data_IF_474939327635
#
_entry.id   IF_474939327635
#
_cell.length_a   1.000
_cell.length_b   1.000
_cell.length_c   1.000
_cell.angle_alpha   90.00
_cell.angle_beta   90.00
_cell.angle_gamma   90.00
#
_symmetry.space_group_name_H-M   'P 1'
#
loop_
_entity.id
_entity.type
_entity.pdbx_description
1 polymer ?
#
# COMPACT_ATOMS: atom_id res chain seq x y z
N UNK A 1 4.71 -35.55 1.30
CA UNK A 1 3.96 -36.20 0.56
C UNK A 1 2.74 -34.62 0.50
N UNK A 2 2.75 -33.87 -0.82
CA UNK A 2 1.43 -33.06 -1.13
C UNK A 2 0.18 -33.42 -0.82
N UNK A 3 -0.71 -32.92 -0.25
CA UNK A 3 -2.11 -33.79 -0.22
C UNK A 3 -2.40 -33.26 -1.40
N UNK A 4 -3.54 -34.07 -2.20
CA UNK A 4 -4.00 -33.98 -2.85
C UNK A 4 -5.06 -32.37 -3.60
N UNK A 5 -5.81 -32.19 -1.88
CA UNK A 5 -5.94 -30.99 -1.69
C UNK A 5 -5.44 -29.56 -2.32
N UNK A 6 -3.90 -29.61 -1.96
CA UNK A 6 -3.16 -28.47 -2.19
C UNK A 6 -2.58 -28.24 -3.58
N UNK A 7 -2.89 -29.09 -4.39
CA UNK A 7 -2.72 -29.05 -6.22
C UNK A 7 -3.93 -27.90 -6.49
N UNK A 8 -4.97 -27.58 -6.39
CA UNK A 8 -5.56 -26.51 -6.97
C UNK A 8 -5.85 -25.70 -6.45
N UNK A 9 -5.18 -25.53 -5.23
CA UNK A 9 -4.80 -24.05 -4.60
C UNK A 9 -3.08 -23.46 -5.24
N UNK A 10 -2.27 -24.48 -5.41
CA UNK A 10 -1.11 -23.82 -6.11
C UNK A 10 -1.28 -23.59 -7.15
N UNK A 11 -2.29 -24.32 -8.39
CA UNK A 11 -2.21 -23.77 -9.46
C UNK A 11 -3.10 -22.54 -9.80
N UNK A 12 -4.06 -22.06 -8.95
CA UNK A 12 -4.28 -20.92 -9.17
C UNK A 12 -3.69 -19.94 -8.66
N UNK A 13 -2.31 -20.24 -7.38
CA UNK A 13 -1.47 -19.28 -7.36
C UNK A 13 -0.14 -18.98 -8.11
N UNK A 14 -0.07 -19.93 -9.27
CA UNK A 14 0.84 -19.71 -10.41
C UNK A 14 2.84 -20.41 -9.91
N UNK A 15 3.42 -20.10 -10.79
CA UNK A 15 4.71 -20.11 -10.54
C UNK A 15 5.20 -19.90 -9.13
N UNK A 16 4.61 -18.77 -8.32
CA UNK A 16 5.89 -18.23 -6.95
C UNK A 16 4.58 -19.51 -5.94
N UNK A 17 3.73 -20.41 -6.26
CA UNK A 17 2.71 -20.46 -5.46
C UNK A 17 3.44 -21.57 -3.65
N UNK A 18 4.42 -22.22 -3.92
CA UNK A 18 5.45 -23.00 -3.22
C UNK A 18 6.31 -21.94 -2.19
N UNK A 19 6.95 -20.75 -3.34
CA UNK A 19 8.12 -19.95 -2.55
C UNK A 19 7.39 -18.77 -1.60
N UNK A 20 6.73 -18.38 -1.52
CA UNK A 20 5.90 -17.11 -0.84
C UNK A 20 5.51 -17.74 0.21
N UNK A 21 5.36 -17.12 1.51
CA UNK A 21 5.16 -17.58 2.84
C UNK A 21 3.49 -17.69 3.03
N UNK A 22 2.91 -18.51 3.86
CA UNK A 22 1.29 -18.68 3.91
C UNK A 22 0.64 -17.29 4.27
N UNK A 23 1.39 -16.18 5.21
CA UNK A 23 0.72 -14.74 5.65
C UNK A 23 0.94 -13.92 4.43
N UNK A 24 2.16 -13.88 3.80
CA UNK A 24 1.94 -12.99 2.56
C UNK A 24 1.12 -13.53 1.58
N UNK A 25 0.93 -14.15 1.44
CA UNK A 25 -0.35 -15.27 0.26
C UNK A 25 -1.46 -14.80 1.07
N UNK A 26 -2.31 -14.70 2.45
CA UNK A 26 -3.06 -14.09 2.58
C UNK A 26 -3.43 -12.29 2.27
N UNK A 27 -2.69 -12.11 2.25
CA UNK A 27 -2.21 -10.49 2.32
C UNK A 27 -3.11 -9.98 0.34
N UNK A 28 -2.00 -10.97 -0.13
CA UNK A 28 -2.32 -11.28 -1.48
C UNK A 28 -3.86 -11.08 -2.00
N UNK A 29 -4.42 -12.30 -1.07
CA UNK A 29 -5.71 -13.00 -1.37
C UNK A 29 -6.14 -11.20 -1.05
N UNK A 30 -6.19 -10.63 0.29
CA UNK A 30 -6.78 -9.40 0.62
C UNK A 30 -7.01 -8.40 -0.55
N UNK A 31 -5.66 -8.47 -0.81
CA UNK A 31 -5.17 -7.70 -1.75
C UNK A 31 -6.15 -7.87 -2.97
N UNK A 32 -6.28 -8.84 -3.60
CA UNK A 32 -6.39 -8.78 -4.85
C UNK A 32 -8.63 -8.58 -4.76
N UNK A 33 -9.31 -8.90 -3.46
CA UNK A 33 -10.79 -8.26 -3.56
C UNK A 33 -10.67 -6.85 -3.72
N UNK A 34 -9.93 -6.16 -3.73
CA UNK A 34 -10.37 -5.02 -4.25
C UNK A 34 -9.79 -4.88 -5.48
N UNK A 35 -9.92 -5.60 -6.58
CA UNK A 35 -9.61 -5.07 -8.20
C UNK A 35 -10.41 -5.87 -8.72
N UNK A 36 -11.28 -5.13 -9.64
CA UNK A 36 -12.14 -5.90 -10.23
C UNK A 36 -11.26 -6.31 -11.61
N UNK A 37 -11.79 -7.40 -12.10
CA UNK A 37 -10.92 -8.13 -13.08
C UNK A 37 -10.83 -7.15 -14.17
N UNK A 38 -12.27 -6.29 -14.27
CA UNK A 38 -11.66 -5.10 -15.71
C UNK A 38 -10.80 -3.74 -14.93
N UNK A 39 -9.83 -3.42 -15.37
CA UNK A 39 -8.98 -2.65 -15.30
C UNK A 39 -8.73 -1.65 -15.81
N UNK A 40 -9.04 -1.96 -17.37
CA UNK A 40 -8.86 -1.31 -18.23
C UNK A 40 -10.21 0.04 -18.14
N UNK A 41 -9.75 0.89 -17.22
CA UNK A 41 -10.72 2.09 -16.79
C UNK A 41 -9.79 3.84 -16.87
N UNK A 42 -10.38 4.41 -17.68
CA UNK A 42 -9.73 6.25 -17.33
C UNK A 42 -8.65 6.24 -15.96
N UNK A 43 -8.15 6.71 -16.11
CA UNK A 43 -7.07 6.75 -14.94
C UNK A 43 -7.62 7.40 -13.07
N UNK A 44 -8.57 8.33 -13.36
CA UNK A 44 -8.88 8.31 -12.48
C UNK A 44 -10.02 7.37 -11.78
N UNK A 45 -10.45 6.69 -12.60
CA UNK A 45 -11.20 5.60 -11.90
C UNK A 45 -10.48 4.56 -11.69
N UNK A 46 -9.38 4.13 -11.83
CA UNK A 46 -7.98 3.21 -11.40
C UNK A 46 -7.43 4.20 -10.22
N UNK A 47 -7.20 5.39 -10.15
CA UNK A 47 -7.00 6.00 -8.65
C UNK A 47 -8.10 5.79 -7.72
N UNK A 48 -8.82 5.84 -7.91
CA UNK A 48 -10.35 5.81 -7.29
C UNK A 48 -9.97 4.34 -6.35
N UNK A 49 -9.80 2.71 -7.03
CA UNK A 49 -9.72 1.94 -7.04
C UNK A 49 -8.78 1.84 -6.00
N UNK A 50 -7.64 1.79 -6.56
CA UNK A 50 -6.05 2.22 -5.85
C UNK A 50 -6.22 2.68 -4.39
N UNK A 51 -6.52 3.62 -3.87
CA UNK A 51 -6.71 5.27 -2.51
C UNK A 51 -8.12 4.09 -2.20
N UNK A 52 -9.21 3.64 -2.87
CA UNK A 52 -9.60 2.62 -1.70
C UNK A 52 -8.93 1.53 -0.87
N UNK A 53 -8.51 0.87 -2.15
CA UNK A 53 -6.97 -0.24 -1.39
C UNK A 53 -6.89 0.25 -0.21
N UNK A 54 -5.68 1.43 -0.56
CA UNK A 54 -4.57 2.28 0.08
C UNK A 54 -5.49 2.58 1.87
N UNK A 55 -6.48 2.98 1.80
CA UNK A 55 -7.28 3.44 2.97
C UNK A 55 -7.63 2.12 3.29
N UNK A 56 -8.19 0.90 3.26
CA UNK A 56 -8.17 -0.05 3.94
C UNK A 56 -7.26 -0.99 4.50
N UNK A 57 -5.87 -0.65 4.14
CA UNK A 57 -4.71 -1.46 4.53
C UNK A 57 -4.10 -0.12 5.47
N UNK A 58 -4.41 1.05 5.35
CA UNK A 58 -4.26 1.98 6.13
C UNK A 58 -4.26 1.83 7.96
N UNK A 59 -2.92 1.27 8.10
CA UNK A 59 -2.95 1.08 10.34
C UNK A 59 -2.88 2.34 10.82
N UNK A 60 -2.93 3.72 10.33
CA UNK A 60 -2.59 4.78 10.72
C UNK A 60 -1.13 5.06 11.06
N UNK A 61 -1.01 6.43 12.00
CA UNK A 61 0.46 6.65 12.24
C UNK A 61 0.70 5.84 13.42
N UNK A 62 1.88 5.90 13.39
CA UNK A 62 2.22 5.00 14.54
C UNK A 62 2.27 6.28 15.90
N UNK A 63 2.44 5.15 17.39
CA UNK A 63 1.74 6.09 18.31
C UNK A 63 3.44 7.26 18.85
N UNK A 64 2.98 8.77 19.26
CA UNK A 64 4.09 9.37 18.98
C UNK A 64 4.79 9.86 17.77
N UNK A 65 4.38 9.62 16.55
CA UNK A 65 4.53 10.39 15.34
C UNK A 65 3.59 11.19 15.07
N UNK A 66 3.72 12.80 15.14
CA UNK A 66 2.68 13.48 14.22
C UNK A 66 2.80 13.96 13.03
N UNK A 67 1.70 13.87 12.19
CA UNK A 67 1.68 14.38 11.13
C UNK A 67 1.27 15.43 10.67
N UNK A 68 1.19 16.64 10.01
CA UNK A 68 1.19 17.48 9.49
C UNK A 68 1.36 18.22 7.81
N UNK A 69 0.34 18.65 6.88
CA UNK A 69 0.02 18.94 5.82
C UNK A 69 0.86 20.56 5.84
N UNK A 70 1.35 20.71 4.64
CA UNK A 70 1.54 21.80 4.27
C UNK A 70 1.94 22.32 2.88
N UNK A 71 2.70 22.83 2.09
CA UNK A 71 2.97 22.70 0.74
C UNK A 71 3.80 23.87 0.28
N UNK A 72 4.92 22.92 -0.39
CA UNK A 72 6.04 23.89 -0.97
C UNK A 72 5.99 24.53 -1.90
N UNK A 73 6.33 25.43 -2.12
CA UNK A 73 5.99 26.37 -3.50
C UNK A 73 7.41 26.30 -4.54
N UNK A 74 6.55 25.94 -5.89
CA UNK A 74 7.57 25.83 -6.75
C UNK A 74 7.26 26.41 -8.29
N UNK A 75 7.69 27.39 -8.09
CA UNK A 75 7.49 28.10 -9.87
C UNK A 75 6.02 28.80 -9.34
N UNK A 76 5.04 28.00 -10.20
CA UNK A 76 3.80 28.58 -10.42
C UNK A 76 2.86 27.87 -9.54
N UNK A 77 3.32 26.96 -9.16
CA UNK A 77 2.25 26.09 -8.50
C UNK A 77 2.76 25.98 -6.95
N UNK A 78 1.81 24.88 -6.16
CA UNK A 78 1.85 24.70 -4.94
C UNK A 78 2.35 23.20 -4.77
N UNK A 79 3.29 22.36 -4.13
CA UNK A 79 3.35 20.88 -4.03
C UNK A 79 3.10 20.47 -2.63
N UNK A 80 1.94 19.75 -2.51
CA UNK A 80 1.57 19.26 -1.12
C UNK A 80 2.74 18.11 -0.74
N UNK A 81 2.67 18.81 0.70
CA UNK A 81 3.65 18.02 1.41
C UNK A 81 3.08 17.38 2.53
N UNK A 82 3.73 16.12 3.45
CA UNK A 82 3.13 15.93 4.39
C UNK A 82 4.59 15.32 5.40
N UNK A 83 4.82 15.80 6.24
CA UNK A 83 5.72 16.33 7.33
C UNK A 83 5.39 15.32 8.53
N UNK A 84 6.24 14.01 8.56
CA UNK A 84 5.84 13.07 10.24
C UNK A 84 7.32 13.19 10.80
N UNK A 85 7.40 13.43 12.29
CA UNK A 85 7.66 13.95 13.30
C UNK A 85 7.76 13.30 14.54
N UNK A 86 8.62 12.69 15.64
CA UNK A 86 8.42 12.38 16.87
C UNK A 86 8.22 13.25 17.52
N UNK A 87 7.22 13.33 18.21
CA UNK A 87 6.50 14.05 19.34
C UNK A 87 7.89 14.83 20.47
N UNK A 88 7.83 15.57 20.18
CA UNK A 88 8.70 16.38 21.73
C UNK A 88 9.96 15.79 21.14
N UNK A 89 10.85 15.41 20.00
CA UNK A 89 12.36 15.46 19.79
C UNK A 89 12.40 16.37 18.72
N UNK A 90 13.38 16.77 18.83
CA UNK A 90 13.96 17.78 17.79
C UNK A 90 14.73 16.81 16.71
N UNK A 91 14.13 16.97 15.44
CA UNK A 91 15.10 15.82 14.22
C UNK A 91 16.38 15.87 14.25
N UNK A 92 17.16 15.28 13.93
CA UNK A 92 18.33 15.03 13.85
C UNK A 92 18.89 14.70 12.47
N UNK A 93 17.92 14.53 11.51
CA UNK A 93 17.88 14.24 9.85
C UNK A 93 16.13 14.44 9.08
N UNK A 94 16.77 14.52 8.15
CA UNK A 94 14.92 14.44 6.95
C UNK A 94 15.48 13.91 6.40
N UNK A 95 14.16 12.77 5.87
CA UNK A 95 14.48 12.19 4.65
C UNK A 95 12.94 12.61 3.77
N UNK A 96 13.55 12.40 2.58
CA UNK A 96 11.99 12.76 1.91
C UNK A 96 11.93 11.72 1.31
N UNK A 97 10.69 11.19 1.01
CA UNK A 97 9.55 9.85 0.27
C UNK A 97 8.85 10.90 -0.37
N UNK A 98 8.78 9.68 -1.81
CA UNK A 98 7.89 10.20 -2.76
C UNK A 98 6.93 9.01 -3.32
#
# INVERSE_FOLDING_TARGET
>A
MVSDAEKPETAKRGKYATLIDPALWAYIDRVNTWYPPEMDLPVDKQRAVYDAMCRAFHAGTPAGVEASDSAVAAGDHAIPIRRYQLAGKAPQAMVVYY
#
